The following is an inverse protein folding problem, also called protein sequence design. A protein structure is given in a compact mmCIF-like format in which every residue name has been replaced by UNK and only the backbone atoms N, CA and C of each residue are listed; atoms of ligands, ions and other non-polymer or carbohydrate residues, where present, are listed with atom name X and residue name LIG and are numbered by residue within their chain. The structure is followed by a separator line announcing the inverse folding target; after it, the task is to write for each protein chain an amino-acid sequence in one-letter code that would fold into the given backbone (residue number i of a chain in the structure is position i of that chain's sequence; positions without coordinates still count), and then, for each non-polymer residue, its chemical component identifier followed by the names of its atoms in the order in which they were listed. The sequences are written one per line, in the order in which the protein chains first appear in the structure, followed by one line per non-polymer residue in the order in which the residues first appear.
data_IF_530784686298
#
_entry.id   IF_530784686298
#
_cell.length_a   1.000
_cell.length_b   1.000
_cell.length_c   1.000
_cell.angle_alpha   90.00
_cell.angle_beta   90.00
_cell.angle_gamma   90.00
#
_symmetry.space_group_name_H-M   'P 1'
#
loop_
_entity.id
_entity.type
_entity.pdbx_description
1 polymer ?
#
# COMPACT_ATOMS: atom_id res chain seq x y z
N UNK A 1 9.51 0.98 20.32
CA UNK A 1 8.59 2.06 21.00
C UNK A 1 7.66 3.12 20.32
N UNK A 2 6.77 3.59 21.02
CA UNK A 2 5.90 4.47 19.91
C UNK A 2 6.21 5.75 19.15
N UNK A 3 7.70 6.21 19.91
CA UNK A 3 8.66 7.27 19.33
C UNK A 3 9.76 6.22 18.20
N UNK A 4 10.11 5.28 18.09
CA UNK A 4 10.74 4.45 17.24
C UNK A 4 10.36 4.36 16.29
N UNK A 5 10.82 5.00 15.00
CA UNK A 5 10.09 4.46 13.30
C UNK A 5 9.69 3.72 12.80
N UNK A 6 8.39 3.72 12.60
CA UNK A 6 7.63 2.51 12.54
C UNK A 6 7.61 2.83 11.11
N UNK A 7 7.41 1.86 10.19
CA UNK A 7 7.57 1.86 8.25
C UNK A 7 5.86 2.53 8.05
N UNK A 8 6.07 3.38 7.57
CA UNK A 8 4.56 3.84 6.85
C UNK A 8 4.86 5.71 7.40
N UNK A 9 4.97 5.47 8.73
CA UNK A 9 4.79 6.76 9.32
C UNK A 9 5.69 8.01 9.15
N UNK A 10 5.02 9.07 8.56
CA UNK A 10 5.94 10.21 7.94
C UNK A 10 5.39 11.68 8.22
N UNK A 11 6.00 12.57 8.10
CA UNK A 11 4.90 14.04 7.72
C UNK A 11 5.46 14.88 6.59
N UNK A 12 4.04 15.55 6.22
CA UNK A 12 3.65 15.73 4.79
C UNK A 12 3.54 17.30 4.99
N UNK A 13 4.85 18.23 4.40
CA UNK A 13 5.10 19.21 4.62
C UNK A 13 4.18 19.63 3.35
N UNK A 14 3.87 21.08 3.75
CA UNK A 14 2.92 21.82 2.61
C UNK A 14 3.67 23.08 2.42
N UNK A 15 3.25 24.01 1.12
CA UNK A 15 3.98 24.67 0.77
C UNK A 15 3.95 25.98 1.74
N UNK A 16 2.87 26.28 2.27
CA UNK A 16 2.53 26.89 3.38
C UNK A 16 3.19 26.64 4.33
N UNK A 17 4.09 25.71 4.85
CA UNK A 17 4.84 25.28 5.75
C UNK A 17 4.23 24.77 6.93
N UNK A 18 2.84 24.25 6.97
CA UNK A 18 2.13 23.42 7.78
C UNK A 18 2.55 22.45 7.37
N UNK A 19 2.91 21.14 8.83
CA UNK A 19 2.87 19.53 8.75
C UNK A 19 1.87 19.13 9.21
N UNK A 20 1.78 18.43 8.32
CA UNK A 20 1.06 17.12 9.29
C UNK A 20 1.35 15.92 9.19
N UNK A 21 1.26 15.09 10.47
CA UNK A 21 1.06 13.87 10.82
C UNK A 21 0.79 13.11 9.67
N UNK A 22 1.21 11.87 9.05
CA UNK A 22 1.32 11.01 8.23
C UNK A 22 1.24 9.85 8.19
N UNK A 23 0.47 8.65 8.18
CA UNK A 23 0.61 7.47 8.17
C UNK A 23 0.32 6.79 6.07
N UNK A 24 1.66 6.42 5.95
CA UNK A 24 1.22 5.90 4.52
C UNK A 24 0.64 4.28 4.60
N UNK A 25 -0.44 4.23 4.05
CA UNK A 25 -1.31 2.66 3.73
C UNK A 25 -0.33 1.61 3.63
N UNK A 26 -0.66 0.60 3.79
CA UNK A 26 0.45 -0.73 3.79
C UNK A 26 -0.09 -2.07 2.71
N UNK A 27 0.37 -1.97 1.66
CA UNK A 27 0.44 -2.51 0.80
C UNK A 27 1.01 -4.41 0.65
N UNK A 28 0.66 -5.24 1.29
CA UNK A 28 1.14 -6.53 1.60
C UNK A 28 0.42 -7.72 1.04
N UNK A 29 1.12 -8.32 0.28
CA UNK A 29 1.17 -9.56 -0.02
C UNK A 29 1.62 -10.04 -1.62
N UNK A 30 1.84 -11.02 -1.55
CA UNK A 30 1.76 -12.08 -2.72
C UNK A 30 0.65 -13.16 -3.22
N UNK A 31 -0.23 -13.08 -4.17
CA UNK A 31 -1.49 -13.45 -4.49
C UNK A 31 -0.80 -15.07 -5.22
N UNK A 32 -0.49 -16.16 -4.42
CA UNK A 32 -0.27 -17.56 -4.79
C UNK A 32 -1.18 -17.51 -6.81
N UNK A 33 -0.72 -18.04 -7.37
CA UNK A 33 -1.83 -18.31 -8.66
C UNK A 33 -2.82 -19.00 -8.35
N UNK A 34 -2.91 -19.84 -7.47
CA UNK A 34 -4.08 -20.58 -7.43
C UNK A 34 -4.54 -20.14 -5.75
N UNK A 35 -4.27 -19.25 -5.24
CA UNK A 35 -5.30 -18.21 -4.28
C UNK A 35 -6.30 -18.18 -4.23
N UNK A 36 -7.53 -18.42 -3.87
CA UNK A 36 -8.83 -18.62 -4.30
C UNK A 36 -9.31 -17.28 -3.00
N UNK A 37 -8.64 -17.04 -2.27
CA UNK A 37 -8.59 -15.73 -1.38
C UNK A 37 -8.61 -14.74 -2.16
N UNK A 38 -9.87 -13.79 -1.65
CA UNK A 38 -9.39 -12.05 -2.63
C UNK A 38 -8.51 -11.20 -1.84
N UNK A 39 -7.94 -10.66 -2.55
CA UNK A 39 -7.12 -10.12 -1.78
C UNK A 39 -8.00 -9.01 -0.96
N UNK A 40 -7.34 -8.39 0.31
CA UNK A 40 -7.93 -7.94 1.44
C UNK A 40 -7.54 -6.96 2.04
N UNK A 41 -8.13 -5.78 1.60
CA UNK A 41 -8.03 -4.52 2.38
C UNK A 41 -8.53 -4.57 3.56
N UNK A 42 -7.44 -4.62 4.50
CA UNK A 42 -8.47 -4.33 5.67
C UNK A 42 -7.98 -2.98 6.46
N UNK A 43 -9.05 -2.21 7.41
CA UNK A 43 -8.43 -1.09 7.85
C UNK A 43 -7.76 -1.63 9.26
N UNK A 44 -7.06 -0.94 9.37
CA UNK A 44 -5.88 -1.43 10.19
C UNK A 44 -6.16 -0.18 11.67
N UNK A 45 -6.14 -0.47 12.61
CA UNK A 45 -6.11 0.54 13.92
C UNK A 45 -4.99 1.38 13.87
N UNK A 46 -5.35 2.62 14.30
CA UNK A 46 -4.39 3.57 14.10
C UNK A 46 -3.43 3.79 15.14
N UNK A 47 -3.53 2.70 16.50
CA UNK A 47 -2.00 2.65 17.29
C UNK A 47 -1.54 1.08 16.60
N UNK A 48 -1.85 0.45 15.93
CA UNK A 48 -1.39 -0.94 15.25
C UNK A 48 -0.39 -0.61 14.22
N UNK A 49 -0.76 0.86 13.84
CA UNK A 49 0.29 0.95 12.07
C UNK A 49 1.55 1.20 12.26
N UNK A 50 2.21 0.18 11.56
CA UNK A 50 3.28 -0.08 11.38
C UNK A 50 4.12 -1.60 12.07
N UNK A 51 3.02 -2.06 12.46
CA UNK A 51 3.24 -3.61 12.86
C UNK A 51 3.43 -4.82 11.97
N UNK A 52 4.13 -5.47 12.30
CA UNK A 52 4.61 -6.53 11.06
C UNK A 52 3.00 -6.99 10.83
N UNK A 53 2.66 -7.65 9.62
CA UNK A 53 1.25 -8.14 9.51
C UNK A 53 1.07 -9.82 10.14
N UNK A 54 0.05 -10.23 10.87
CA UNK A 54 -0.40 -11.46 11.25
C UNK A 54 0.39 -12.46 9.78
N UNK A 55 1.59 -13.39 9.67
CA UNK A 55 1.54 -14.00 8.48
C UNK A 55 0.67 -14.92 8.41
N UNK A 56 0.12 -14.81 7.02
CA UNK A 56 -0.75 -15.84 6.40
C UNK A 56 0.06 -16.86 5.79
N UNK A 57 0.17 -18.28 6.10
CA UNK A 57 0.84 -19.54 5.55
C UNK A 57 0.05 -19.52 4.22
N UNK A 58 1.28 -18.95 2.94
CA UNK A 58 0.91 -18.94 1.80
C UNK A 58 1.80 -20.25 0.88
N UNK A 59 0.76 -20.93 0.72
CA UNK A 59 1.78 -22.22 -0.55
C UNK A 59 2.10 -21.81 -1.75
N UNK A 60 3.33 -21.61 -1.68
CA UNK A 60 4.19 -21.18 -2.81
C UNK A 60 4.20 -22.22 -4.31
N UNK A 61 3.32 -21.87 -4.68
CA UNK A 61 2.80 -22.43 -6.12
C UNK A 61 3.28 -21.99 -7.22
N UNK A 62 3.74 -21.18 -7.61
CA UNK A 62 4.68 -20.10 -8.49
C UNK A 62 4.15 -19.19 -8.23
N UNK A 63 4.94 -17.94 -8.84
CA UNK A 63 5.01 -16.67 -8.48
C UNK A 63 3.79 -15.82 -9.79
N UNK A 64 2.29 -15.85 -8.70
CA UNK A 64 1.48 -14.86 -9.51
C UNK A 64 1.46 -13.61 -8.97
N UNK A 65 1.24 -12.74 -9.56
CA UNK A 65 1.20 -11.18 -9.68
C UNK A 65 1.24 -10.38 -8.13
N UNK A 66 2.16 -10.18 -7.83
CA UNK A 66 1.79 -9.24 -6.63
C UNK A 66 0.63 -7.84 -6.11
N UNK A 67 0.20 -7.81 -4.90
CA UNK A 67 -0.68 -7.04 -4.53
C UNK A 67 -0.32 -5.64 -4.94
N UNK A 68 0.68 -5.13 -4.83
CA UNK A 68 1.77 -4.04 -5.37
C UNK A 68 1.50 -3.77 -7.28
N UNK A 69 1.70 -4.98 -7.87
CA UNK A 69 1.27 -5.01 -9.07
C UNK A 69 -0.43 -4.71 -9.77
N UNK A 70 -1.17 -5.77 -8.73
CA UNK A 70 -2.53 -5.32 -8.53
C UNK A 70 -3.01 -3.64 -8.53
N UNK A 71 -2.39 -2.79 -7.37
CA UNK A 71 -2.64 -2.01 -7.04
C UNK A 71 -2.45 -1.11 -8.13
N UNK A 72 -1.11 -1.45 -8.49
CA UNK A 72 -0.37 -0.43 -9.83
C UNK A 72 -1.42 -0.05 -11.09
N UNK A 73 -2.00 -1.70 -11.54
CA UNK A 73 -2.63 -1.82 -12.59
C UNK A 73 -4.31 -1.32 -12.26
N UNK A 74 -4.82 -1.12 -11.37
CA UNK A 74 -5.95 -0.64 -10.79
C UNK A 74 -6.37 0.72 -11.26
N UNK A 75 -4.95 1.53 -10.18
CA UNK A 75 -4.55 2.89 -10.39
C UNK A 75 -4.53 3.29 -12.15
N UNK A 76 -3.66 2.28 -12.96
CA UNK A 76 -3.66 2.96 -13.94
C UNK A 76 -4.88 2.70 -15.18
N UNK A 77 -5.72 1.91 -14.80
CA UNK A 77 -7.27 1.99 -15.43
C UNK A 77 -7.95 3.17 -14.80
N UNK A 78 -8.07 3.12 -13.50
CA UNK A 78 -9.09 4.18 -12.68
C UNK A 78 -8.38 6.12 -13.31
N UNK A 79 -6.97 5.94 -13.35
CA UNK A 79 -6.41 7.23 -14.32
C UNK A 79 -7.40 7.57 -15.49
N UNK A 80 -6.86 6.15 -16.28
CA UNK A 80 -7.60 6.38 -16.95
C UNK A 80 -9.10 6.63 -17.87
N UNK A 81 -10.09 5.71 -17.01
CA UNK A 81 -11.45 5.95 -16.73
C UNK A 81 -11.79 7.80 -16.67
N UNK A 82 -10.82 7.94 -15.83
CA UNK A 82 -11.21 9.44 -15.67
C UNK A 82 -10.55 10.44 -16.27
N UNK A 83 -9.79 10.15 -17.48
CA UNK A 83 -9.02 10.96 -17.91
C UNK A 83 -7.94 11.63 -16.96
N UNK A 84 -7.66 11.13 -16.45
CA UNK A 84 -6.34 11.82 -15.46
C UNK A 84 -5.41 12.77 -16.20
N UNK A 85 -4.71 13.90 -15.79
CA UNK A 85 -3.70 14.45 -16.23
C UNK A 85 -2.43 13.48 -16.30
N UNK A 86 -1.69 13.10 -16.95
CA UNK A 86 -0.24 12.48 -16.58
C UNK A 86 0.77 13.42 -15.88
N UNK A 87 1.16 13.14 -14.57
CA UNK A 87 2.32 13.86 -14.07
C UNK A 87 3.36 13.61 -14.92
N UNK A 88 4.38 14.49 -15.14
CA UNK A 88 6.01 14.08 -15.16
C UNK A 88 6.18 12.92 -14.26
N UNK A 89 7.05 12.05 -15.07
CA UNK A 89 8.18 11.16 -13.73
C UNK A 89 8.84 12.12 -12.96
N UNK A 90 8.62 12.25 -11.47
CA UNK A 90 9.92 12.62 -10.59
C UNK A 90 10.86 11.87 -10.44
N UNK A 91 11.12 10.49 -10.85
CA UNK A 91 12.50 10.21 -11.25
C UNK A 91 13.09 10.15 -12.48
#
# INVERSE_FOLDING_TARGET
GPDEPAPGRGRLGRADGRVTSLQAGRVTGRIPRTATLRPTVVPLEWHRMGDPPARRPVRELGNGPTDLALLASALERAAREVAATHVPSLL
#
